data_IF_372475070540
#
_entry.id   IF_372475070540
#
_cell.length_a   1.000
_cell.length_b   1.000
_cell.length_c   1.000
_cell.angle_alpha   90.00
_cell.angle_beta   90.00
_cell.angle_gamma   90.00
#
_symmetry.space_group_name_H-M   'P 1'
#
loop_
_entity.id
_entity.type
_entity.pdbx_description
1 polymer ?
#
# COMPACT_ATOMS: atom_id res chain seq x y z
N UNK A 1 2.04 -25.02 -17.94
CA UNK A 1 2.20 -23.35 -17.47
C UNK A 1 0.79 -23.29 -18.15
N UNK A 2 -0.47 -22.59 -17.68
CA UNK A 2 -1.25 -23.02 -18.91
C UNK A 2 -1.93 -21.58 -19.34
N UNK A 3 -2.38 -21.85 -20.36
CA UNK A 3 -2.75 -20.94 -21.31
C UNK A 3 -3.37 -20.10 -20.89
N UNK A 4 -4.70 -20.34 -19.91
CA UNK A 4 -5.48 -19.48 -19.41
C UNK A 4 -5.30 -18.38 -18.53
N UNK A 5 -3.80 -18.65 -18.15
CA UNK A 5 -3.57 -17.27 -16.98
C UNK A 5 -3.04 -16.33 -17.87
N UNK A 6 -2.66 -16.68 -19.39
CA UNK A 6 -2.10 -15.63 -20.16
C UNK A 6 -3.29 -14.68 -20.28
N UNK A 7 -4.66 -14.83 -20.65
CA UNK A 7 -5.86 -14.24 -21.38
C UNK A 7 -6.31 -13.34 -19.96
N UNK A 8 -6.62 -13.92 -18.90
CA UNK A 8 -6.83 -13.37 -17.81
C UNK A 8 -5.52 -11.75 -17.25
N UNK A 9 -4.68 -12.50 -17.57
CA UNK A 9 -3.75 -11.36 -17.55
C UNK A 9 -3.83 -10.08 -18.49
N UNK A 10 -4.07 -10.49 -19.95
CA UNK A 10 -4.18 -9.54 -20.97
C UNK A 10 -5.39 -8.82 -20.54
N UNK A 11 -6.18 -9.64 -19.90
CA UNK A 11 -7.57 -8.82 -19.95
C UNK A 11 -7.77 -7.53 -18.16
N UNK A 12 -6.48 -7.99 -17.45
CA UNK A 12 -6.24 -7.21 -16.37
C UNK A 12 -5.20 -6.01 -16.75
N UNK A 13 -4.07 -6.36 -17.74
CA UNK A 13 -3.58 -5.11 -18.61
C UNK A 13 -4.65 -4.07 -18.89
N UNK A 14 -5.53 -4.62 -19.99
CA UNK A 14 -6.62 -3.73 -20.73
C UNK A 14 -7.23 -3.00 -19.77
N UNK A 15 -7.62 -3.35 -18.79
CA UNK A 15 -8.67 -2.63 -17.29
C UNK A 15 -7.29 -1.54 -16.91
N UNK A 16 -5.92 -2.00 -16.33
CA UNK A 16 -5.49 -1.37 -16.06
C UNK A 16 -4.88 -0.05 -16.85
N UNK A 17 -5.16 -0.07 -18.37
CA UNK A 17 -4.69 0.54 -19.71
C UNK A 17 -6.32 1.55 -19.37
N UNK A 18 -7.30 1.03 -19.57
CA UNK A 18 -8.64 2.09 -19.14
C UNK A 18 -8.48 2.75 -17.60
N UNK A 19 -8.07 2.26 -16.88
CA UNK A 19 -7.70 2.99 -15.57
C UNK A 19 -6.95 4.20 -15.56
N UNK A 20 -5.83 3.72 -16.16
CA UNK A 20 -4.89 4.99 -16.40
C UNK A 20 -5.49 6.07 -17.71
N UNK A 21 -6.01 5.57 -18.58
CA UNK A 21 -6.64 6.95 -19.50
C UNK A 21 -7.78 7.44 -18.92
N UNK A 22 -8.74 7.18 -18.19
CA UNK A 22 -9.60 7.17 -17.12
C UNK A 22 -9.15 8.69 -15.99
N UNK A 23 -7.77 8.20 -15.53
CA UNK A 23 -6.88 9.27 -14.36
C UNK A 23 -6.41 9.97 -15.26
N UNK A 24 -5.93 10.29 -16.41
CA UNK A 24 -5.57 11.20 -17.46
C UNK A 24 -6.80 12.29 -18.15
N UNK A 25 -7.88 11.68 -18.50
CA UNK A 25 -8.88 12.77 -18.52
C UNK A 25 -9.28 13.37 -16.98
N UNK A 26 -9.45 12.63 -16.02
CA UNK A 26 -9.65 13.43 -14.19
C UNK A 26 -8.69 14.38 -14.43
N UNK A 27 -7.38 14.08 -14.76
CA UNK A 27 -5.95 15.45 -14.65
C UNK A 27 -6.30 16.91 -15.60
N UNK A 28 -6.81 16.08 -16.66
CA UNK A 28 -7.00 16.98 -17.37
C UNK A 28 -8.10 18.12 -17.26
N UNK A 29 -8.95 17.68 -16.79
CA UNK A 29 -10.29 18.20 -16.31
C UNK A 29 -9.76 19.07 -14.82
N UNK A 30 -9.22 18.57 -14.11
CA UNK A 30 -8.75 19.40 -12.87
C UNK A 30 -7.38 20.40 -13.23
N UNK A 31 -6.67 20.06 -14.30
CA UNK A 31 -6.07 21.00 -14.81
C UNK A 31 -6.64 22.49 -15.16
N UNK A 32 -7.86 22.27 -16.44
CA UNK A 32 -8.12 23.12 -16.89
C UNK A 32 -9.02 23.94 -15.63
N UNK A 33 -9.66 22.97 -14.81
CA UNK A 33 -10.18 24.48 -13.28
C UNK A 33 -8.87 24.76 -13.04
N UNK A 34 -7.89 24.74 -12.35
CA UNK A 34 -6.49 24.86 -12.22
C UNK A 34 -6.60 26.25 -13.12
N UNK A 35 -6.08 26.60 -14.40
CA UNK A 35 -6.02 27.39 -15.15
C UNK A 35 -7.21 28.49 -15.23
N UNK A 36 -8.54 27.87 -15.28
CA UNK A 36 -9.92 28.77 -15.17
C UNK A 36 -9.86 29.80 -13.84
N UNK A 37 -9.32 29.46 -12.73
CA UNK A 37 -9.01 29.94 -11.32
C UNK A 37 -7.65 30.89 -11.23
N UNK A 38 -6.78 30.30 -11.94
CA UNK A 38 -5.25 31.02 -11.81
C UNK A 38 -5.48 32.25 -13.03
N UNK A 39 -6.65 32.61 -13.92
CA UNK A 39 -7.10 33.16 -14.72
C UNK A 39 -7.97 34.16 -13.74
N UNK A 40 -8.68 34.08 -12.92
CA UNK A 40 -9.66 34.85 -12.10
C UNK A 40 -8.76 35.66 -10.94
N UNK A 41 -7.52 35.34 -10.62
CA UNK A 41 -6.22 35.64 -10.07
C UNK A 41 -6.16 37.22 -10.46
N UNK A 42 -6.16 37.21 -12.04
CA UNK A 42 -5.60 38.61 -12.15
C UNK A 42 -7.04 39.46 -12.55
N UNK A 43 -7.80 38.56 -13.01
CA UNK A 43 -9.20 39.71 -13.13
C UNK A 43 -9.94 40.18 -11.91
N UNK A 44 -10.13 39.32 -11.06
CA UNK A 44 -10.92 39.74 -9.45
C UNK A 44 -9.70 39.99 -8.28
N UNK A 45 -8.88 40.71 -8.14
CA UNK A 45 -8.22 40.99 -7.30
C UNK A 45 -8.59 40.56 -5.77
N UNK A 46 -9.72 41.10 -5.27
CA UNK A 46 -10.72 41.06 -4.00
C UNK A 46 -10.86 39.58 -3.49
N UNK A 47 -10.94 38.64 -5.03
CA UNK A 47 -11.18 37.11 -4.24
C UNK A 47 -9.57 36.56 -4.62
N UNK A 48 -8.85 37.15 -5.05
CA UNK A 48 -7.70 36.28 -5.91
C UNK A 48 -6.78 35.42 -4.95
N UNK A 49 -6.57 35.86 -3.61
CA UNK A 49 -6.17 34.57 -2.17
C UNK A 49 -6.91 33.72 -2.29
N UNK A 50 -8.35 33.56 -2.52
CA UNK A 50 -9.24 32.48 -2.53
C UNK A 50 -9.29 31.82 -3.92
N UNK A 51 -9.13 32.66 -5.44
CA UNK A 51 -8.88 31.92 -6.28
C UNK A 51 -7.72 30.98 -6.44
N UNK A 52 -6.34 31.73 -5.92
CA UNK A 52 -5.34 30.96 -5.91
C UNK A 52 -5.45 29.72 -4.89
N UNK A 53 -6.17 29.48 -3.95
CA UNK A 53 -6.34 28.22 -3.09
C UNK A 53 -6.93 27.42 -3.76
N UNK A 54 -7.65 27.89 -4.51
CA UNK A 54 -8.55 26.84 -5.22
C UNK A 54 -7.76 26.55 -6.54
N UNK A 55 -7.10 26.77 -7.34
CA UNK A 55 -5.95 26.81 -8.09
C UNK A 55 -5.27 25.69 -7.38
N UNK A 56 -4.29 26.11 -6.46
CA UNK A 56 -3.52 25.30 -5.98
C UNK A 56 -4.31 23.93 -5.78
N UNK A 57 -5.38 23.69 -4.89
CA UNK A 57 -6.42 22.61 -4.98
C UNK A 57 -6.30 21.91 -6.05
N UNK A 58 -6.57 22.30 -7.11
CA UNK A 58 -7.05 21.58 -8.53
C UNK A 58 -5.62 21.23 -9.27
N UNK A 59 -4.80 21.72 -9.12
CA UNK A 59 -3.23 21.72 -9.26
C UNK A 59 -2.42 19.92 -8.57
N UNK A 60 -2.96 20.07 -7.11
CA UNK A 60 -2.73 18.65 -6.67
C UNK A 60 -3.31 17.45 -6.95
N UNK A 61 -4.68 18.10 -6.91
CA UNK A 61 -5.32 17.34 -7.89
C UNK A 61 -5.60 16.71 -8.81
N UNK A 62 -5.24 17.32 -9.87
CA UNK A 62 -4.11 17.23 -11.25
C UNK A 62 -3.19 16.18 -11.15
N UNK A 63 -2.32 16.51 -10.18
CA UNK A 63 -1.19 15.94 -10.28
C UNK A 63 -1.34 14.29 -9.62
N UNK A 64 -2.43 14.16 -8.79
CA UNK A 64 -2.39 13.34 -7.79
C UNK A 64 -3.17 12.08 -8.73
N UNK A 65 -3.77 12.40 -10.06
CA UNK A 65 -4.62 11.84 -11.17
C UNK A 65 -3.86 11.34 -12.06
N UNK A 66 -2.38 12.19 -12.53
CA UNK A 66 -1.27 11.57 -13.02
C UNK A 66 -0.50 10.73 -12.85
N UNK A 67 0.05 10.81 -11.23
CA UNK A 67 0.75 9.74 -10.80
C UNK A 67 0.07 8.37 -10.76
N UNK A 68 -1.85 8.59 -10.76
CA UNK A 68 -2.63 7.35 -10.60
C UNK A 68 -2.60 6.95 -12.04
N UNK A 69 -2.35 7.34 -13.20
CA UNK A 69 -2.13 7.14 -14.24
C UNK A 69 -1.20 6.16 -14.65
N UNK A 70 -0.06 7.01 -14.09
CA UNK A 70 1.24 6.48 -14.52
C UNK A 70 1.45 4.98 -14.23
N UNK A 71 0.98 4.70 -12.61
CA UNK A 71 0.84 3.88 -11.58
C UNK A 71 0.49 2.63 -12.71
N UNK A 72 -1.12 3.16 -13.50
CA UNK A 72 -1.70 2.35 -13.98
C UNK A 72 -1.25 1.38 -15.36
N UNK A 73 -0.59 2.44 -16.27
CA UNK A 73 0.22 2.72 -17.36
C UNK A 73 1.55 1.27 -16.90
N UNK A 74 2.24 1.59 -15.60
CA UNK A 74 3.38 1.13 -16.06
C UNK A 74 2.89 -0.56 -15.34
N UNK A 75 2.16 -0.86 -14.60
CA UNK A 75 1.73 -1.78 -14.88
C UNK A 75 1.10 -2.80 -15.55
N UNK A 76 0.40 -2.12 -16.39
CA UNK A 76 -0.22 -2.43 -17.92
C UNK A 76 1.22 -2.55 -18.88
N UNK A 77 1.90 -1.88 -19.04
CA UNK A 77 2.97 -2.39 -19.38
C UNK A 77 3.98 -3.77 -18.94
N UNK A 78 3.86 -3.81 -17.92
CA UNK A 78 4.91 -5.02 -17.65
C UNK A 78 4.26 -5.99 -17.75
N UNK A 79 2.51 -6.11 -17.04
CA UNK A 79 1.87 -7.15 -17.52
C UNK A 79 2.06 -7.62 -18.88
N UNK A 80 1.78 -6.70 -19.77
CA UNK A 80 1.61 -7.51 -21.43
C UNK A 80 3.50 -7.94 -21.91
N UNK A 81 4.44 -6.87 -21.11
CA UNK A 81 5.86 -7.54 -21.34
C UNK A 81 6.03 -9.33 -20.69
N UNK A 82 5.54 -8.96 -19.88
CA UNK A 82 5.26 -10.78 -18.88
C UNK A 82 4.18 -12.00 -19.84
N UNK A 83 3.16 -11.09 -20.46
CA UNK A 83 2.38 -12.48 -21.65
C UNK A 83 3.10 -12.38 -22.40
N UNK A 84 3.96 -11.63 -22.86
CA UNK A 84 5.04 -11.86 -24.11
C UNK A 84 6.18 -12.58 -23.97
N UNK A 85 6.55 -13.40 -22.76
CA UNK A 85 7.55 -14.09 -22.01
C UNK A 85 8.78 -13.17 -21.45
N UNK A 86 8.78 -12.38 -20.83
CA UNK A 86 9.23 -10.99 -20.44
C UNK A 86 9.39 -11.21 -19.12
N UNK A 87 10.18 -11.77 -18.29
CA UNK A 87 10.57 -11.22 -16.54
C UNK A 87 9.60 -12.38 -15.81
N UNK A 88 9.22 -11.90 -14.56
CA UNK A 88 8.20 -12.74 -13.52
C UNK A 88 6.87 -11.61 -13.75
N UNK A 89 5.89 -12.51 -13.32
CA UNK A 89 4.72 -12.05 -12.85
C UNK A 89 4.71 -10.85 -12.14
N UNK A 90 4.70 -9.46 -13.08
CA UNK A 90 4.14 -8.11 -11.67
C UNK A 90 3.01 -8.29 -11.13
N UNK A 91 3.53 -7.58 -9.81
CA UNK A 91 2.66 -7.25 -8.82
C UNK A 91 2.55 -5.37 -9.19
N UNK A 92 1.31 -4.80 -8.62
CA UNK A 92 1.15 -3.74 -9.04
C UNK A 92 2.32 -2.36 -7.98
N UNK A 93 2.32 -3.39 -6.64
CA UNK A 93 3.52 -2.37 -5.97
C UNK A 93 5.25 -2.18 -6.73
N UNK A 94 5.53 -2.98 -7.99
CA UNK A 94 6.25 -2.86 -8.46
C UNK A 94 6.46 -1.29 -9.19
N UNK A 95 4.89 -1.26 -9.87
CA UNK A 95 5.20 0.23 -10.53
C UNK A 95 4.96 1.19 -9.42
N UNK A 96 4.85 0.92 -8.26
CA UNK A 96 5.01 1.91 -7.16
C UNK A 96 6.29 2.35 -6.66
N UNK A 97 7.11 1.11 -6.40
CA UNK A 97 8.23 1.23 -5.90
C UNK A 97 9.35 1.83 -6.89
N UNK A 98 9.24 1.45 -8.23
CA UNK A 98 9.75 2.10 -8.99
C UNK A 98 9.60 3.37 -9.48
N UNK A 99 8.31 3.92 -9.22
CA UNK A 99 7.83 5.16 -9.31
C UNK A 99 8.57 6.30 -7.67
N UNK A 100 8.82 5.61 -7.26
CA UNK A 100 9.56 5.98 -5.87
C UNK A 100 10.80 6.05 -6.04
N UNK A 101 11.63 5.14 -7.53
CA UNK A 101 12.72 5.02 -7.20
C UNK A 101 13.46 4.16 -6.08
N UNK A 102 12.43 3.13 -5.78
CA UNK A 102 13.64 2.14 -4.77
C UNK A 102 13.12 0.82 -5.43
N UNK A 103 13.63 -0.52 -5.06
CA UNK A 103 13.13 -1.78 -5.54
C UNK A 103 12.20 -2.34 -4.69
N UNK A 104 11.69 -1.97 -3.26
CA UNK A 104 11.20 -2.56 -2.00
C UNK A 104 10.19 -1.41 -1.27
N UNK A 105 8.74 -2.10 -2.10
CA UNK A 105 7.87 -0.74 -1.18
C UNK A 105 6.74 -1.80 -0.98
N UNK A 106 5.88 -1.53 0.01
CA UNK A 106 4.29 -2.05 0.83
C UNK A 106 3.41 -0.96 0.94
N UNK A 107 2.48 -1.37 0.74
CA UNK A 107 1.37 -0.93 1.14
C UNK A 107 0.42 -1.47 2.24
N UNK A 108 0.59 -1.36 3.10
CA UNK A 108 -0.56 -2.05 4.30
C UNK A 108 -2.05 -1.02 4.72
N UNK A 109 -2.96 -1.98 4.45
CA UNK A 109 -4.62 -1.49 4.64
C UNK A 109 -5.06 -1.93 6.08
N UNK A 110 -5.28 -1.21 6.95
CA UNK A 110 -6.15 -1.43 8.41
C UNK A 110 -7.43 -1.06 8.61
N UNK A 111 -8.11 -1.76 9.10
CA UNK A 111 -9.75 -0.93 9.83
C UNK A 111 -9.70 0.48 11.07
N UNK A 112 -10.67 0.62 11.56
CA UNK A 112 -10.61 1.35 12.15
C UNK A 112 -10.34 0.91 13.54
N UNK A 113 -9.88 -0.32 13.90
CA UNK A 113 -9.19 -0.30 15.14
C UNK A 113 -8.04 -0.93 14.84
N UNK A 114 -7.72 -0.49 13.52
CA UNK A 114 -5.85 -0.84 13.34
C UNK A 114 -5.81 -2.61 12.85
N UNK A 115 -6.61 -3.18 13.31
CA UNK A 115 -6.24 -4.34 12.35
C UNK A 115 -5.69 -4.74 10.87
N UNK A 116 -4.73 -5.30 10.79
CA UNK A 116 -4.37 -5.06 9.36
C UNK A 116 -5.28 -5.92 8.23
N UNK A 117 -5.58 -5.51 7.27
CA UNK A 117 -6.30 -5.97 6.55
C UNK A 117 -6.21 -6.42 5.15
N UNK A 118 -5.39 -5.74 4.91
CA UNK A 118 -4.38 -6.40 3.38
C UNK A 118 -3.21 -5.74 3.47
N UNK A 119 -2.41 -6.71 2.20
CA UNK A 119 -1.28 -6.37 2.19
C UNK A 119 -0.79 -6.43 0.77
N UNK A 120 -0.19 -5.33 0.48
CA UNK A 120 0.65 -6.01 -1.30
C UNK A 120 1.76 -5.08 -1.43
N UNK A 121 2.67 -6.12 -1.74
CA UNK A 121 3.98 -5.71 -1.77
C UNK A 121 4.38 -5.95 -3.01
N UNK A 122 6.19 -4.50 -3.38
CA UNK A 122 6.91 -5.07 -5.05
C UNK A 122 7.58 -6.57 -4.58
N UNK A 123 7.93 -7.06 -3.53
CA UNK A 123 9.30 -8.02 -3.71
C UNK A 123 9.00 -9.05 -2.35
N UNK A 124 10.20 -9.82 -2.28
CA UNK A 124 10.07 -10.63 -1.54
C UNK A 124 10.88 -10.43 0.16
N UNK A 125 11.55 -9.54 0.08
CA UNK A 125 11.68 -8.76 1.38
C UNK A 125 11.19 -7.88 1.83
N UNK A 126 9.78 -6.97 1.16
CA UNK A 126 8.83 -6.25 1.65
C UNK A 126 8.28 -7.16 2.17
N UNK A 127 7.07 -8.46 1.33
CA UNK A 127 7.11 -9.29 2.17
C UNK A 127 7.20 -9.57 3.63
N UNK A 128 8.28 -10.10 3.47
CA UNK A 128 8.91 -10.68 5.26
C UNK A 128 8.62 -9.46 5.77
N UNK A 129 9.09 -8.13 5.05
CA UNK A 129 9.20 -7.27 6.72
C UNK A 129 7.70 -7.07 7.11
N UNK A 130 6.81 -7.01 6.10
CA UNK A 130 5.23 -6.76 6.44
C UNK A 130 4.83 -7.79 7.13
N UNK A 131 5.40 -9.23 7.36
CA UNK A 131 4.75 -10.67 7.51
C UNK A 131 5.23 -10.08 9.37
N UNK A 132 6.47 -9.84 9.41
CA UNK A 132 7.11 -9.55 10.27
C UNK A 132 6.21 -8.25 11.47
N UNK A 133 6.25 -7.43 10.53
CA UNK A 133 5.78 -5.91 11.69
C UNK A 133 3.87 -6.75 11.81
N UNK A 134 3.48 -7.29 11.01
CA UNK A 134 1.83 -7.74 11.61
C UNK A 134 2.12 -8.91 12.75
N UNK A 135 3.08 -9.95 12.46
CA UNK A 135 3.32 -10.68 13.83
C UNK A 135 3.63 -10.30 15.01
N UNK A 136 4.61 -9.18 15.37
CA UNK A 136 4.96 -8.77 16.66
C UNK A 136 4.64 -7.50 16.87
N UNK A 137 3.36 -6.84 15.77
CA UNK A 137 2.52 -5.93 16.34
C UNK A 137 3.12 -4.69 17.00
N UNK A 138 4.48 -4.85 16.07
CA UNK A 138 5.34 -3.13 16.17
C UNK A 138 6.22 -3.50 14.72
N UNK A 139 6.17 -1.78 13.92
CA UNK A 139 6.76 -1.87 12.94
C UNK A 139 6.21 -0.11 12.51
N UNK A 140 7.57 0.27 11.53
CA UNK A 140 6.86 1.52 10.65
C UNK A 140 5.41 1.50 10.10
N UNK A 141 4.94 0.66 9.48
CA UNK A 141 3.36 0.90 9.05
C UNK A 141 2.41 1.34 9.94
N UNK A 142 2.46 0.53 11.08
CA UNK A 142 1.78 0.58 12.58
C UNK A 142 1.98 2.04 12.76
N UNK A 143 3.16 2.05 13.47
CA UNK A 143 3.20 3.76 13.95
C UNK A 143 2.80 4.92 12.65
N UNK A 144 3.13 4.55 11.22
CA UNK A 144 2.69 6.33 10.70
C UNK A 144 1.08 6.28 10.33
N UNK A 145 0.72 4.53 10.49
CA UNK A 145 -0.88 4.65 10.65
C UNK A 145 -1.68 5.29 11.67
N UNK A 146 -0.97 4.78 13.00
CA UNK A 146 -1.54 5.06 14.28
C UNK A 146 -1.02 6.80 14.56
N UNK A 147 0.34 6.93 14.52
CA UNK A 147 0.44 8.41 14.66
C UNK A 147 0.01 9.65 13.35
N UNK A 148 -0.44 8.55 12.61
CA UNK A 148 -0.82 9.75 11.05
C UNK A 148 0.02 10.67 10.80
N UNK A 149 1.16 10.11 10.98
CA UNK A 149 2.53 11.03 10.30
C UNK A 149 3.61 10.14 9.86
N UNK A 150 4.03 10.72 9.05
CA UNK A 150 4.97 9.70 8.14
C UNK A 150 6.39 9.37 9.17
N UNK A 151 6.43 8.52 9.44
CA UNK A 151 8.17 7.82 10.08
C UNK A 151 9.45 7.33 8.85
N UNK A 152 10.52 7.89 9.56
CA UNK A 152 11.59 7.06 8.84
C UNK A 152 12.96 7.23 9.91
N UNK A 153 13.24 6.10 10.04
CA UNK A 153 14.10 5.61 10.62
C UNK A 153 15.31 5.05 9.74
N UNK A 154 16.71 5.08 10.16
CA UNK A 154 17.85 4.61 9.70
C UNK A 154 18.85 3.73 10.30
N UNK A 155 19.54 3.27 10.00
CA UNK A 155 20.67 2.16 10.67
C UNK A 155 19.79 1.52 12.72
N UNK A 156 21.24 1.79 13.39
CA UNK A 156 20.70 1.59 14.67
C UNK A 156 19.36 2.19 14.85
N UNK A 157 18.68 3.27 14.54
CA UNK A 157 17.80 3.63 14.86
C UNK A 157 16.39 3.01 14.55
N UNK A 158 16.56 1.86 13.71
CA UNK A 158 15.53 1.30 13.24
C UNK A 158 15.92 0.07 14.66
N UNK A 159 16.54 0.02 14.90
CA UNK A 159 16.35 -1.52 16.02
C UNK A 159 16.34 -0.79 17.60
N UNK A 160 16.59 0.35 17.80
CA UNK A 160 16.25 1.31 18.55
C UNK A 160 14.96 1.57 18.82
N UNK A 161 14.09 1.89 18.10
CA UNK A 161 12.61 2.64 17.65
C UNK A 161 11.96 0.95 17.75
N UNK A 162 11.98 0.01 17.39
CA UNK A 162 10.97 -1.28 17.66
C UNK A 162 12.30 -2.43 17.57
N UNK A 163 12.31 -2.61 18.62
CA UNK A 163 13.44 -3.94 19.33
C UNK A 163 12.81 -5.14 19.40
N UNK A 164 11.86 -5.95 19.03
CA UNK A 164 11.50 -7.23 18.32
C UNK A 164 11.25 -6.80 16.45
N UNK A 165 10.94 -6.17 15.80
CA UNK A 165 11.32 -5.65 14.58
C UNK A 165 12.35 -5.51 13.82
N UNK A 166 13.17 -4.97 14.39
CA UNK A 166 14.15 -3.73 14.11
C UNK A 166 15.77 -5.01 13.68
N UNK A 167 16.36 -5.50 14.43
CA UNK A 167 16.66 -6.71 14.14
C UNK A 167 16.57 -7.77 13.22
N UNK A 168 15.49 -7.87 13.29
CA UNK A 168 15.12 -8.53 12.00
C UNK A 168 15.27 -7.57 10.98
N UNK A 169 14.74 -6.97 10.89
CA UNK A 169 14.70 -6.03 9.67
C UNK A 169 16.24 -5.56 9.27
N UNK A 170 16.99 -5.24 10.01
CA UNK A 170 18.39 -4.99 9.60
C UNK A 170 19.29 -6.27 9.27
N UNK A 171 18.88 -7.40 9.81
CA UNK A 171 19.35 -8.51 9.35
C UNK A 171 19.05 -8.95 7.78
N UNK A 172 17.67 -8.54 7.63
CA UNK A 172 17.71 -9.08 6.16
C UNK A 172 18.56 -7.87 5.35
N UNK A 173 18.86 -6.98 5.48
CA UNK A 173 19.91 -5.79 5.07
C UNK A 173 19.53 -4.56 4.58
N UNK A 174 18.02 -4.76 5.15
CA UNK A 174 17.51 -3.32 4.97
C UNK A 174 18.13 -2.45 5.87
N UNK A 175 18.78 -0.98 5.25
CA UNK A 175 19.48 -0.22 6.20
C UNK A 175 18.84 1.23 7.05
N UNK A 176 17.43 1.52 5.49
CA UNK A 176 16.40 2.76 6.02
C UNK A 176 15.23 2.42 5.73
N UNK A 177 14.32 2.24 6.31
CA UNK A 177 13.04 2.57 5.91
C UNK A 177 11.97 4.00 6.34
N UNK A 178 10.95 4.03 5.42
CA UNK A 178 10.09 5.69 5.32
C UNK A 178 8.46 5.03 5.37
N UNK A 179 7.76 5.15 6.31
CA UNK A 179 6.23 5.10 6.08
C UNK A 179 5.22 6.22 5.73
N UNK A 180 4.49 6.00 5.50
CA UNK A 180 3.77 7.39 5.27
C UNK A 180 2.02 6.92 5.39
N UNK A 181 1.50 7.84 6.34
CA UNK A 181 0.22 7.59 6.05
C UNK A 181 -0.63 7.22 4.89
N UNK A 182 -1.50 6.24 4.69
CA UNK A 182 -2.51 6.56 3.75
C UNK A 182 -3.88 7.31 4.15
N UNK A 183 -3.83 8.18 4.37
CA UNK A 183 -5.55 8.88 4.96
C UNK A 183 -5.88 10.07 3.95
N UNK A 184 -6.62 10.43 4.81
CA UNK A 184 -7.87 11.74 4.49
C UNK A 184 -7.89 12.59 5.46
N UNK A 185 -8.45 13.60 5.80
CA UNK A 185 -8.66 14.26 7.03
C UNK A 185 -9.80 13.44 7.69
N UNK A 186 -10.54 12.77 7.43
CA UNK A 186 -11.76 12.11 8.18
C UNK A 186 -10.81 10.56 9.03
N UNK A 187 -9.92 9.98 7.78
CA UNK A 187 -8.99 8.51 8.39
C UNK A 187 -8.26 8.47 7.75
N UNK A 188 -7.11 7.41 8.60
CA UNK A 188 -6.19 6.88 8.00
C UNK A 188 -6.26 5.18 7.99
N UNK A 189 -6.55 4.99 6.39
CA UNK A 189 -6.88 3.81 6.41
C UNK A 189 -5.54 2.48 5.99
N UNK A 190 -4.08 3.03 6.40
CA UNK A 190 -3.30 2.28 6.13
C UNK A 190 -2.22 3.06 6.42
N UNK A 191 -0.84 2.53 5.79
CA UNK A 191 0.43 3.08 5.33
C UNK A 191 1.36 2.49 4.00
N UNK A 192 1.70 3.49 3.27
CA UNK A 192 2.50 2.81 2.47
C UNK A 192 4.29 2.95 2.96
N UNK A 193 4.93 1.87 3.37
CA UNK A 193 6.27 1.61 3.53
C UNK A 193 7.35 1.61 1.89
N UNK A 194 8.44 2.40 2.16
CA UNK A 194 9.71 2.44 1.50
C UNK A 194 10.84 2.24 1.44
N UNK A 195 11.39 0.62 1.80
CA UNK A 195 12.38 0.07 2.28
C UNK A 195 13.45 0.36 1.30
N UNK A 196 15.05 0.50 2.02
CA UNK A 196 15.80 2.05 1.60
C UNK A 196 15.94 3.10 0.55
N UNK A 197 14.90 3.74 1.15
CA UNK A 197 14.54 4.87 0.11
C UNK A 197 16.00 5.84 -0.33
N UNK A 198 15.88 6.51 -1.79
CA UNK A 198 16.68 7.18 -2.13
C UNK A 198 16.88 8.78 -1.40
N UNK A 199 17.72 9.01 -1.15
CA UNK A 199 18.23 10.19 -0.49
C UNK A 199 17.26 11.53 -0.95
N UNK A 200 16.54 12.27 -0.21
CA UNK A 200 15.22 13.56 -0.50
C UNK A 200 14.10 12.88 -0.64
N UNK A 201 13.72 11.48 -0.53
CA UNK A 201 12.47 10.86 -0.90
C UNK A 201 11.57 11.39 0.01
N UNK A 202 12.00 11.38 1.38
CA UNK A 202 11.05 12.58 2.61
C UNK A 202 11.13 13.70 2.18
N UNK A 203 9.67 14.11 2.69
CA UNK A 203 9.41 15.19 2.46
C UNK A 203 9.13 15.67 0.89
N UNK A 204 9.61 15.06 -0.11
CA UNK A 204 8.85 15.14 -1.78
C UNK A 204 8.03 15.74 -1.84
N UNK A 205 7.99 16.31 -2.72
CA UNK A 205 6.38 16.48 -3.66
C UNK A 205 6.03 15.21 -4.33
N UNK A 206 6.71 15.05 -4.69
CA UNK A 206 6.96 13.23 -5.42
C UNK A 206 5.88 12.57 -4.11
N UNK A 207 6.82 11.89 -3.81
CA UNK A 207 6.04 11.17 -2.59
C UNK A 207 4.91 11.41 -2.12
N UNK A 208 4.27 12.89 -2.11
CA UNK A 208 3.42 13.07 -1.66
C UNK A 208 1.98 13.20 -3.09
N UNK A 209 2.44 13.30 -4.03
CA UNK A 209 2.09 12.85 -5.32
C UNK A 209 1.63 11.29 -5.18
N UNK A 210 2.56 10.40 -5.01
CA UNK A 210 2.43 9.37 -5.06
C UNK A 210 1.58 8.68 -4.08
N UNK A 211 1.45 9.13 -3.16
CA UNK A 211 1.06 8.36 -1.52
C UNK A 211 -0.36 8.88 -2.12
N UNK A 212 -0.73 10.03 -1.95
CA UNK A 212 -1.83 11.01 -2.59
C UNK A 212 -3.12 9.65 -3.74
N UNK A 213 -1.86 9.22 -4.87
CA UNK A 213 -2.74 8.43 -5.77
C UNK A 213 -2.71 7.22 -5.09
N UNK A 214 -2.21 6.76 -4.46
CA UNK A 214 -2.68 4.88 -3.62
C UNK A 214 -3.35 5.37 -2.65
N UNK A 215 -3.70 6.28 -1.71
CA UNK A 215 -4.83 6.84 -1.14
C UNK A 215 -6.27 6.75 -2.14
N UNK A 216 -6.41 7.26 -3.44
CA UNK A 216 -7.16 7.56 -4.19
C UNK A 216 -7.60 6.43 -4.94
N UNK A 217 -6.34 5.25 -5.20
CA UNK A 217 -6.82 4.21 -5.49
C UNK A 217 -7.65 3.36 -5.35
N UNK A 218 -6.95 3.39 -3.48
CA UNK A 218 -7.45 2.07 -2.72
C UNK A 218 -8.97 2.62 -2.14
N UNK A 219 -9.31 4.58 -2.06
CA UNK A 219 -10.57 4.45 -1.34
C UNK A 219 -11.12 5.22 -1.96
N UNK A 220 -10.74 5.92 -2.95
CA UNK A 220 -12.12 6.96 -4.02
C UNK A 220 -12.33 7.12 -4.80
N UNK A 221 -11.63 6.01 -5.89
CA UNK A 221 -12.22 5.64 -6.96
C UNK A 221 -13.23 4.99 -7.31
N UNK A 222 -14.31 5.50 -8.48
CA UNK A 222 -15.31 3.54 -9.08
C UNK A 222 -14.89 3.13 -9.40
N UNK A 223 -13.24 2.86 -9.84
CA UNK A 223 -12.36 2.18 -10.45
C UNK A 223 -11.38 1.60 -8.67
N UNK A 224 -11.84 1.95 -7.61
CA UNK A 224 -11.44 1.59 -6.40
C UNK A 224 -11.48 0.07 -6.21
N UNK A 225 -10.28 -0.89 -6.67
CA UNK A 225 -10.72 -2.66 -6.93
C UNK A 225 -9.74 -3.11 -6.30
N UNK A 226 -9.31 -3.29 -4.82
CA UNK A 226 -7.85 -3.60 -4.39
C UNK A 226 -7.79 -5.16 -4.87
N UNK A 227 -8.47 -5.81 -5.61
CA UNK A 227 -8.56 -7.65 -6.21
C UNK A 227 -8.23 -7.38 -7.25
N UNK A 228 -8.38 -6.18 -8.39
CA UNK A 228 -8.25 -6.42 -9.30
C UNK A 228 -6.37 -5.99 -10.00
N UNK A 229 -5.79 -6.00 -9.39
CA UNK A 229 -3.97 -5.79 -9.36
C UNK A 229 -3.81 -7.15 -9.24
N UNK A 230 -3.86 -8.27 -8.11
CA UNK A 230 -3.29 -9.61 -8.19
C UNK A 230 -2.37 -8.91 -6.98
N UNK A 231 -1.70 -10.30 -5.89
CA UNK A 231 -0.67 -9.82 -4.93
C UNK A 231 -0.93 -8.95 -3.81
N UNK A 232 -2.92 -8.70 -3.18
CA UNK A 232 -2.99 -8.39 -2.53
C UNK A 232 -3.43 -9.54 -1.48
N UNK A 233 -2.56 -9.64 -0.30
CA UNK A 233 -2.99 -10.54 0.20
C UNK A 233 -3.65 -10.30 1.65
N UNK A 234 -5.35 -10.70 1.11
CA UNK A 234 -6.32 -10.24 2.09
C UNK A 234 -6.17 -10.97 2.95
N UNK A 235 -5.85 -11.10 4.66
CA UNK A 235 -5.40 -11.47 5.69
C UNK A 235 -7.01 -12.25 5.86
N UNK A 236 -7.83 -12.36 5.48
CA UNK A 236 -9.42 -13.11 5.25
C UNK A 236 -9.11 -14.64 5.81
N UNK A 237 -8.27 -15.21 5.13
CA UNK A 237 -7.38 -16.95 5.71
C UNK A 237 -7.09 -16.30 7.43
N UNK A 238 -6.18 -15.46 7.67
CA UNK A 238 -6.25 -15.53 9.09
C UNK A 238 -7.50 -15.05 10.37
N UNK A 239 -8.02 -13.67 9.43
CA UNK A 239 -9.24 -13.50 9.95
C UNK A 239 -10.38 -14.36 10.69
N UNK A 240 -10.37 -15.34 9.53
CA UNK A 240 -11.28 -15.94 9.18
C UNK A 240 -10.65 -17.44 10.40
N UNK A 241 -9.84 -17.63 10.74
CA UNK A 241 -9.12 -18.48 11.49
C UNK A 241 -9.39 -18.07 12.96
N UNK A 242 -8.89 -16.66 13.06
CA UNK A 242 -9.16 -15.81 14.41
C UNK A 242 -10.64 -15.80 14.98
N UNK A 243 -11.47 -16.12 13.83
CA UNK A 243 -13.00 -15.90 14.28
C UNK A 243 -13.27 -17.55 14.55
N UNK A 244 -12.98 -18.73 14.09
CA UNK A 244 -13.18 -19.99 14.16
C UNK A 244 -12.10 -20.36 15.58
N UNK A 245 -11.22 -19.68 15.87
CA UNK A 245 -10.51 -19.98 17.10
C UNK A 245 -11.07 -19.62 18.13
N UNK A 246 -11.44 -18.22 18.21
CA UNK A 246 -11.85 -17.18 19.25
C UNK A 246 -13.34 -18.54 19.80
N UNK A 247 -14.27 -18.72 19.03
CA UNK A 247 -15.51 -19.62 19.23
C UNK A 247 -14.91 -20.99 20.16
N UNK A 248 -13.83 -21.33 19.69
CA UNK A 248 -13.14 -22.92 20.26
C UNK A 248 -12.80 -22.89 21.71
N UNK A 249 -12.13 -21.73 21.62
CA UNK A 249 -11.38 -21.04 23.12
C UNK A 249 -11.89 -20.80 23.84
N UNK A 250 -13.00 -19.87 23.40
CA UNK A 250 -13.98 -18.94 24.45
C UNK A 250 -13.44 -17.62 24.71
N UNK A 251 -12.53 -17.00 23.58
CA UNK A 251 -11.84 -15.64 24.09
C UNK A 251 -12.22 -14.88 22.65
N UNK A 252 -11.94 -13.55 22.99
CA UNK A 252 -11.86 -12.08 21.92
C UNK A 252 -11.52 -12.79 20.53
N UNK A 253 -11.91 -12.20 19.42
CA UNK A 253 -11.36 -12.24 17.78
C UNK A 253 -9.74 -11.69 18.26
N UNK A 254 -9.17 -10.79 18.96
CA UNK A 254 -7.94 -10.27 18.93
C UNK A 254 -7.28 -11.09 19.82
N UNK A 255 -7.72 -11.88 21.15
CA UNK A 255 -6.95 -12.59 21.26
C UNK A 255 -6.49 -13.98 20.92
N UNK A 256 -7.74 -14.32 19.89
CA UNK A 256 -7.67 -15.46 19.04
C UNK A 256 -6.43 -14.99 17.80
N UNK A 257 -6.48 -14.06 17.30
CA UNK A 257 -5.60 -13.36 16.52
C UNK A 257 -4.10 -13.65 17.18
N UNK A 258 -4.17 -13.22 18.24
CA UNK A 258 -3.07 -12.69 18.79
C UNK A 258 -2.27 -14.23 19.51
N UNK A 259 -2.95 -15.00 19.77
CA UNK A 259 -2.60 -16.78 19.59
C UNK A 259 -2.08 -17.04 18.16
N UNK A 260 -3.04 -17.08 17.38
CA UNK A 260 -2.31 -17.41 16.18
C UNK A 260 -0.98 -16.65 15.23
N UNK A 261 -0.54 -15.57 15.71
CA UNK A 261 0.62 -14.45 15.80
C UNK A 261 1.76 -15.42 16.76
N UNK A 262 1.44 -15.38 17.66
CA UNK A 262 2.35 -15.98 18.96
C UNK A 262 2.82 -17.87 18.40
N UNK A 263 1.77 -18.38 17.80
CA UNK A 263 1.88 -19.57 17.26
C UNK A 263 2.88 -19.35 16.25
N UNK A 264 2.18 -18.66 15.11
CA UNK A 264 3.69 -18.40 13.99
C UNK A 264 4.82 -18.18 14.26
N UNK A 265 5.09 -16.68 15.09
CA UNK A 265 6.51 -16.52 15.55
C UNK A 265 7.33 -18.04 16.36
N UNK A 266 6.45 -18.84 17.29
CA UNK A 266 6.93 -19.65 17.91
C UNK A 266 7.80 -21.18 16.96
N UNK A 267 6.76 -21.65 15.93
CA UNK A 267 7.48 -22.26 15.30
C UNK A 267 7.70 -21.55 13.41
N UNK A 268 8.32 -20.66 13.90
CA UNK A 268 9.17 -19.99 12.48
C UNK A 268 8.35 -20.18 11.34
N UNK A 269 6.95 -20.02 11.25
CA UNK A 269 6.26 -20.39 10.04
C UNK A 269 5.77 -19.33 9.86
N UNK A 270 4.42 -18.86 8.48
CA UNK A 270 3.55 -17.98 8.41
C UNK A 270 2.43 -18.00 9.49
N UNK A 271 1.71 -17.03 9.62
CA UNK A 271 0.33 -17.03 10.06
C UNK A 271 -0.53 -17.57 9.35
N UNK A 272 -0.41 -17.00 8.19
CA UNK A 272 -1.31 -18.05 7.16
C UNK A 272 -1.25 -19.82 7.05
N UNK A 273 -0.03 -20.12 7.40
CA UNK A 273 -0.05 -21.61 7.50
C UNK A 273 -0.70 -22.18 8.76
N UNK A 274 -0.33 -21.51 9.99
CA UNK A 274 -1.03 -21.87 11.22
C UNK A 274 -2.59 -21.51 10.78
N UNK A 275 -3.14 -20.23 9.90
CA UNK A 275 -4.37 -20.60 10.07
C UNK A 275 -5.30 -21.51 9.03
N UNK A 276 -3.79 -21.83 8.16
CA UNK A 276 -4.76 -22.99 7.36
C UNK A 276 -5.14 -24.34 8.14
N UNK A 277 -4.15 -24.40 9.52
CA UNK A 277 -4.21 -25.39 10.15
C UNK A 277 -5.79 -25.61 10.96
N UNK A 278 -6.19 -24.44 11.32
CA UNK A 278 -6.97 -24.11 12.31
C UNK A 278 -8.33 -24.31 11.43
N UNK A 279 -8.43 -24.23 10.43
CA UNK A 279 -9.74 -24.10 9.26
C UNK A 279 -10.15 -25.82 8.63
N UNK A 280 -8.64 -26.41 8.81
CA UNK A 280 -8.76 -27.98 8.50
C UNK A 280 -9.27 -28.71 9.50
N UNK A 281 -9.35 -27.83 11.13
CA UNK A 281 -9.96 -28.88 12.11
C UNK A 281 -8.39 -29.25 12.54
N UNK A 282 -6.89 -28.87 12.63
CA UNK A 282 -6.18 -29.51 13.37
C UNK A 282 -6.37 -29.31 14.53
N UNK A 283 -6.50 -30.71 15.24
CA UNK A 283 -6.36 -30.70 16.59
C UNK A 283 -5.65 -30.28 17.76
N UNK A 284 -4.70 -29.85 17.20
CA UNK A 284 -3.35 -29.59 18.20
C UNK A 284 -3.09 -27.95 18.54
N UNK A 285 -4.37 -27.31 18.24
CA UNK A 285 -4.61 -26.10 18.93
C UNK A 285 -5.13 -26.28 20.61
#
# INVERSE_FOLDING_TARGET
MEPHGYEEALDVAATARGRAARALERAARAAAAAERHERLVVSDPDSAAFHAQVAETHRRTAACHRSSAALHASFADRTSAWVRGRGSRPRFMTAVADALGTDSAAITLVDSAQNQLAVAVSDEPALTAQDLEFVLGEGPCRDAASGRCPVHSVGEEIERRWPGYGPALTSMGITSVLAVPLETQAACFGALAVFDPRAGLLGSTHLAEVTAALTRIVLLGPDADPELYGGTDHRETVQQAAGVLSVRVGCGVGDALALIKARAFAEETTTEAIARRILNGDPYL
#
